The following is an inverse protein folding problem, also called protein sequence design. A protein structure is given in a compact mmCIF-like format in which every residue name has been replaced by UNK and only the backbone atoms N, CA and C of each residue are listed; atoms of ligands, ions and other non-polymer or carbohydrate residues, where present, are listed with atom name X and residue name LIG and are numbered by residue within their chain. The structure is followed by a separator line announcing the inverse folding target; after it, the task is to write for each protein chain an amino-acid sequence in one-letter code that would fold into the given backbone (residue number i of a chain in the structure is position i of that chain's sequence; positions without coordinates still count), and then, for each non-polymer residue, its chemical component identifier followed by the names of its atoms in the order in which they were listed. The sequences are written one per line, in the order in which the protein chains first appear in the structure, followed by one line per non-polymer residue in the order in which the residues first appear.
data_IF_913461695005
#
_entry.id   IF_913461695005
#
_cell.length_a   1.000
_cell.length_b   1.000
_cell.length_c   1.000
_cell.angle_alpha   90.00
_cell.angle_beta   90.00
_cell.angle_gamma   90.00
#
_symmetry.space_group_name_H-M   'P 1'
#
loop_
_entity.id
_entity.type
_entity.pdbx_description
1 polymer ?
#
# COMPACT_ATOMS: atom_id res chain seq x y z
N UNK A 1 0.48 5.91 -12.86
CA UNK A 1 0.20 4.58 -11.78
C UNK A 1 0.57 5.22 -10.24
N UNK A 2 -0.40 4.57 -9.34
CA UNK A 2 -0.15 5.01 -7.73
C UNK A 2 0.53 3.53 -6.95
N UNK A 3 1.24 4.43 -6.46
CA UNK A 3 1.83 3.30 -5.45
C UNK A 3 1.81 3.52 -3.71
N UNK A 4 2.18 2.75 -2.98
CA UNK A 4 2.47 2.80 -1.42
C UNK A 4 3.80 2.66 -1.56
N UNK A 5 4.70 3.62 -0.56
CA UNK A 5 5.68 3.15 0.41
C UNK A 5 5.77 3.74 1.62
N UNK A 6 6.78 2.52 2.39
CA UNK A 6 6.59 2.84 3.90
C UNK A 6 8.02 3.70 3.71
N UNK A 7 7.50 4.48 4.58
CA UNK A 7 8.69 5.50 5.46
C UNK A 7 9.39 4.56 6.36
N UNK A 8 10.12 5.22 7.00
CA UNK A 8 11.22 4.85 7.90
C UNK A 8 11.08 5.26 9.05
N UNK A 9 9.73 5.97 9.59
CA UNK A 9 8.70 5.74 10.69
C UNK A 9 7.92 4.44 10.69
N UNK A 10 7.78 3.99 9.69
CA UNK A 10 6.91 2.83 9.69
C UNK A 10 5.49 3.00 8.85
N UNK A 11 5.17 4.11 9.08
CA UNK A 11 4.01 4.97 7.82
C UNK A 11 4.31 4.85 6.76
N UNK A 12 2.92 5.08 5.59
CA UNK A 12 2.39 4.76 4.64
C UNK A 12 2.10 6.01 3.73
N UNK A 13 2.78 6.10 2.65
CA UNK A 13 1.95 7.01 1.75
C UNK A 13 1.92 6.63 0.62
N UNK A 14 0.82 7.06 0.14
CA UNK A 14 0.55 6.72 -1.79
C UNK A 14 1.43 8.32 -2.46
N UNK A 15 2.17 7.56 -3.83
CA UNK A 15 2.83 8.23 -4.36
C UNK A 15 2.29 8.34 -5.91
N UNK A 16 2.22 9.24 -6.47
CA UNK A 16 1.48 9.52 -8.26
C UNK A 16 2.98 9.31 -9.18
N UNK A 17 3.35 7.49 -9.86
CA UNK A 17 3.63 8.32 -10.70
C UNK A 17 3.61 8.19 -12.43
N UNK A 18 4.19 8.73 -13.24
CA UNK A 18 4.27 9.22 -14.71
C UNK A 18 4.37 7.64 -15.53
N UNK A 19 4.17 7.39 -16.42
CA UNK A 19 4.11 6.16 -16.84
C UNK A 19 5.70 5.80 -17.59
N UNK A 20 6.49 7.26 -17.56
CA UNK A 20 7.78 6.74 -17.91
C UNK A 20 8.30 6.28 -17.12
N UNK A 21 8.11 6.50 -15.18
CA UNK A 21 8.68 6.81 -14.06
C UNK A 21 8.50 6.25 -12.98
N UNK A 22 8.11 4.93 -13.57
CA UNK A 22 7.47 3.74 -12.59
C UNK A 22 9.08 3.14 -12.03
N UNK A 23 8.96 3.43 -10.71
CA UNK A 23 10.47 2.69 -10.09
C UNK A 23 9.91 1.00 -10.27
N UNK A 24 10.96 0.18 -9.31
CA UNK A 24 10.41 -1.35 -9.23
C UNK A 24 9.17 -0.82 -8.26
N UNK A 25 8.36 -2.59 -7.87
CA UNK A 25 7.40 -2.41 -6.86
C UNK A 25 7.03 -3.89 -7.04
N UNK A 26 6.28 -3.90 -6.39
CA UNK A 26 6.11 -5.61 -5.54
C UNK A 26 4.37 -5.46 -5.69
N UNK A 27 3.46 -6.23 -6.54
CA UNK A 27 2.33 -6.17 -6.71
C UNK A 27 1.63 -7.46 -5.75
N UNK A 28 1.19 -6.91 -4.32
CA UNK A 28 0.55 -8.17 -3.87
C UNK A 28 -1.28 -7.99 -3.75
N UNK A 29 -1.88 -9.24 -4.29
CA UNK A 29 -3.16 -8.52 -4.41
C UNK A 29 -4.52 -10.28 -4.11
N UNK A 30 -3.83 -10.11 -2.65
CA UNK A 30 -4.65 -11.06 -1.90
C UNK A 30 -5.35 -10.05 -1.36
N UNK A 31 -6.97 -10.44 -1.05
CA UNK A 31 -8.34 -9.87 -0.14
C UNK A 31 -8.22 -10.37 1.25
N UNK A 32 -8.03 -9.82 2.11
CA UNK A 32 -7.60 -10.62 3.34
C UNK A 32 -8.86 -10.79 4.40
N UNK A 33 -9.97 -10.18 4.01
CA UNK A 33 -11.32 -9.82 5.12
C UNK A 33 -12.13 -9.72 3.88
N UNK A 34 -13.02 -8.70 4.39
CA UNK A 34 -14.72 -8.38 3.99
C UNK A 34 -14.28 -6.96 3.33
N UNK A 35 -14.71 -6.59 1.93
CA UNK A 35 -14.64 -5.20 1.53
C UNK A 35 -14.61 -4.33 2.36
N UNK A 36 -15.40 -4.49 3.48
CA UNK A 36 -15.35 -2.97 4.79
C UNK A 36 -14.56 -3.31 5.51
N UNK A 37 -13.45 -3.98 5.82
CA UNK A 37 -12.27 -4.09 6.81
C UNK A 37 -11.23 -3.61 6.14
N UNK A 38 -11.03 -3.78 4.35
CA UNK A 38 -9.66 -3.45 3.44
C UNK A 38 -9.81 -1.51 3.78
N UNK A 39 -8.58 -1.40 3.78
CA UNK A 39 -8.59 -0.26 3.35
C UNK A 39 -8.56 0.73 2.19
N UNK A 40 -9.39 1.88 1.47
CA UNK A 40 -9.60 2.32 0.49
C UNK A 40 -8.56 3.25 0.23
N UNK A 41 -8.56 3.72 -0.98
CA UNK A 41 -8.09 4.57 -1.51
C UNK A 41 -7.91 6.33 -0.85
N UNK A 42 -9.57 6.51 -0.57
CA UNK A 42 -9.80 7.70 0.52
C UNK A 42 -9.34 7.51 1.72
N UNK A 43 -9.34 6.26 2.47
CA UNK A 43 -9.08 6.42 3.93
C UNK A 43 -7.28 6.57 3.92
N UNK A 44 -6.53 5.54 2.63
CA UNK A 44 -5.14 6.10 2.38
C UNK A 44 -4.89 7.38 2.37
N UNK A 45 -5.49 8.11 1.45
CA UNK A 45 -4.91 9.68 1.77
C UNK A 45 -5.45 10.63 2.55
N UNK A 46 -6.65 10.52 3.73
CA UNK A 46 -6.78 10.89 4.56
C UNK A 46 -6.05 10.53 5.52
N UNK A 47 -5.52 9.07 5.51
CA UNK A 47 -4.89 9.14 7.12
C UNK A 47 -6.10 8.23 8.01
N UNK A 48 -7.31 8.44 7.60
CA UNK A 48 -8.47 6.90 8.73
C UNK A 48 -8.44 5.82 8.54
N UNK A 49 -7.62 5.23 7.79
CA UNK A 49 -7.88 3.50 7.32
C UNK A 49 -7.05 3.09 8.34
N UNK A 50 -6.43 4.00 9.53
CA UNK A 50 -5.05 2.83 10.14
C UNK A 50 -5.93 2.33 11.13
N UNK A 51 -6.55 2.31 11.47
CA UNK A 51 -7.32 1.44 12.80
C UNK A 51 -8.64 0.42 12.06
N UNK A 52 -8.50 -0.12 10.47
CA UNK A 52 -9.24 -0.87 9.95
C UNK A 52 -8.22 -2.31 10.07
N UNK A 53 -8.46 -3.69 10.55
CA UNK A 53 -8.16 -4.71 9.87
C UNK A 53 -7.47 -5.27 8.66
N UNK A 54 -8.00 -4.59 7.87
CA UNK A 54 -7.29 -4.38 6.37
C UNK A 54 -5.96 -3.64 6.38
N UNK A 55 -5.66 -2.84 7.88
CA UNK A 55 -4.39 -2.22 7.70
C UNK A 55 -3.39 -2.81 8.30
N UNK A 56 -3.57 -4.06 8.46
CA UNK A 56 -2.21 -5.19 8.50
C UNK A 56 -1.87 -5.52 7.55
N UNK A 57 -2.88 -5.86 6.45
CA UNK A 57 -2.58 -6.26 5.08
C UNK A 57 -1.30 -5.11 4.47
N UNK A 58 -1.52 -3.94 4.60
CA UNK A 58 -0.66 -3.57 4.02
C UNK A 58 0.88 -2.89 5.03
N UNK A 59 0.57 -3.61 6.41
CA UNK A 59 1.96 -3.40 7.24
C UNK A 59 2.49 -4.48 6.57
N UNK A 60 2.47 -5.62 6.34
CA UNK A 60 2.68 -7.06 5.86
C UNK A 60 3.55 -6.50 4.66
N UNK A 61 2.20 -6.39 3.70
CA UNK A 61 2.88 -5.96 2.15
C UNK A 61 3.85 -5.19 2.08
N UNK A 62 4.15 -3.90 2.92
CA UNK A 62 5.39 -3.32 3.28
C UNK A 62 6.62 -3.95 3.17
N UNK A 63 6.16 -4.91 4.63
CA UNK A 63 7.58 -5.38 4.67
C UNK A 63 8.07 -6.53 3.93
N UNK A 64 7.61 -6.91 3.10
CA UNK A 64 7.64 -8.12 1.84
C UNK A 64 8.35 -7.62 1.22
N UNK A 65 7.77 -6.17 0.54
CA UNK A 65 8.56 -5.36 -0.54
C UNK A 65 10.04 -5.17 -0.19
N UNK A 66 9.59 -4.71 1.42
CA UNK A 66 11.45 -3.95 2.20
C UNK A 66 12.27 -5.49 2.11
N UNK A 67 11.68 -6.68 2.32
CA UNK A 67 12.39 -7.73 2.58
C UNK A 67 12.86 -8.23 0.91
N UNK A 68 12.59 -7.69 -0.18
CA UNK A 68 12.73 -8.01 -1.45
C UNK A 68 13.55 -6.75 -2.06
N UNK A 69 14.29 -5.71 -1.07
CA UNK A 69 14.74 -4.63 -1.27
C UNK A 69 13.76 -3.42 -2.38
N UNK A 70 12.90 -3.75 -2.21
CA UNK A 70 11.47 -2.49 -3.04
C UNK A 70 11.31 -1.86 -1.85
N UNK A 71 11.31 -0.50 -2.45
CA UNK A 71 10.53 0.57 -1.61
C UNK A 71 9.17 0.63 -1.71
N UNK A 72 8.38 0.23 -2.85
CA UNK A 72 7.18 0.40 -3.78
C UNK A 72 6.29 -1.06 -3.80
N UNK A 73 5.22 -0.62 -3.09
CA UNK A 73 4.41 -1.86 -3.96
C UNK A 73 3.03 -1.72 -4.04
N UNK A 74 2.32 -2.04 -4.27
CA UNK A 74 0.56 -2.12 -5.15
C UNK A 74 -0.10 -3.13 -4.71
N UNK A 75 -1.29 -2.25 -4.23
CA UNK A 75 -2.53 -3.17 -3.37
C UNK A 75 -3.89 -2.60 -4.27
N UNK A 76 -4.17 -3.43 -4.23
CA UNK A 76 -5.52 -3.33 -4.98
C UNK A 76 -6.92 -2.40 -4.72
N UNK A 77 -6.91 -2.58 -3.32
CA UNK A 77 -8.25 -1.33 -2.80
C UNK A 77 -7.53 0.11 -2.29
N UNK A 78 -6.23 0.31 -2.00
CA UNK A 78 -6.46 1.76 -2.07
C UNK A 78 -5.10 1.98 -3.40
N UNK A 79 -4.51 1.52 -4.43
CA UNK A 79 -3.82 1.92 -5.44
C UNK A 79 -4.58 2.31 -6.51
N UNK A 80 -5.85 1.92 -6.64
CA UNK A 80 -6.31 2.09 -8.08
C UNK A 80 -6.03 3.66 -8.60
#
# INVERSE_FOLDING_TARGET
MRLLRRCDTGDFSLTQFGDEAIPPYAILSHTWGADTEEVTFEEMTNGTGKDKLGYEKIRFCGEQARQHGLEYFWIDTCCI
#
